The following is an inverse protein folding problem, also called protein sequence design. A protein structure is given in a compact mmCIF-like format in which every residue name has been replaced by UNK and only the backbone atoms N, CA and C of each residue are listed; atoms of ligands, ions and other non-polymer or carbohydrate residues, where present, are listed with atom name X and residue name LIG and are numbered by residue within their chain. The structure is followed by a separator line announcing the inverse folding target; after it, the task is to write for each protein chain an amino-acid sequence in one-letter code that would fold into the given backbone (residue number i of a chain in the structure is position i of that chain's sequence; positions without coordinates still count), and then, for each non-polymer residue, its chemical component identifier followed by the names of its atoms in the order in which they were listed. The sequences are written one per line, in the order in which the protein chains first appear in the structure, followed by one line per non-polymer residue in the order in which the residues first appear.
data_IF_046487244006
#
_entry.id   IF_046487244006
#
_cell.length_a   1.000
_cell.length_b   1.000
_cell.length_c   1.000
_cell.angle_alpha   90.00
_cell.angle_beta   90.00
_cell.angle_gamma   90.00
#
_symmetry.space_group_name_H-M   'P 1'
#
loop_
_entity.id
_entity.type
_entity.pdbx_description
1 polymer ?
#
# COMPACT_ATOMS: atom_id res chain seq x y z
N UNK A 1 4.03 -20.02 36.91
CA UNK A 1 5.09 -19.88 35.87
C UNK A 1 4.10 -19.23 34.43
N UNK A 2 4.57 -18.32 34.31
CA UNK A 2 4.18 -18.08 32.68
C UNK A 2 4.65 -18.71 31.32
N UNK A 3 3.58 -19.23 30.81
CA UNK A 3 4.43 -20.12 28.98
C UNK A 3 4.71 -19.63 28.54
N UNK A 4 6.34 -19.99 28.18
CA UNK A 4 6.91 -19.65 27.24
C UNK A 4 7.19 -20.57 25.96
N UNK A 5 7.41 -19.34 25.12
CA UNK A 5 7.60 -19.65 23.62
C UNK A 5 8.60 -19.77 22.87
N UNK A 6 9.66 -20.66 22.20
CA UNK A 6 10.76 -20.71 21.58
C UNK A 6 10.43 -19.48 20.28
N UNK A 7 11.36 -19.00 20.17
CA UNK A 7 11.59 -18.14 19.09
C UNK A 7 11.62 -18.81 17.94
N UNK A 8 11.08 -18.65 16.53
CA UNK A 8 11.82 -19.46 15.06
C UNK A 8 12.91 -17.88 14.74
N UNK A 9 12.69 -16.89 15.36
CA UNK A 9 13.78 -15.89 14.75
C UNK A 9 14.97 -15.79 15.04
N UNK A 10 15.79 -16.01 16.58
CA UNK A 10 16.63 -15.55 17.41
C UNK A 10 16.92 -17.56 18.34
N UNK A 11 16.00 -18.36 18.03
CA UNK A 11 15.92 -19.73 18.91
C UNK A 11 15.85 -19.46 20.40
N UNK A 12 15.81 -18.04 20.86
CA UNK A 12 15.83 -18.11 22.51
C UNK A 12 14.31 -18.39 22.94
N UNK A 13 13.86 -18.44 24.20
CA UNK A 13 12.66 -18.35 24.74
C UNK A 13 12.21 -17.00 25.04
N UNK A 14 11.00 -17.13 25.20
CA UNK A 14 10.35 -15.14 25.40
C UNK A 14 9.03 -15.73 26.26
N UNK A 15 8.47 -15.03 27.02
CA UNK A 15 6.72 -14.61 27.22
C UNK A 15 6.27 -14.76 25.92
N UNK A 16 4.67 -15.57 26.79
CA UNK A 16 3.82 -15.64 25.32
C UNK A 16 2.54 -14.13 25.04
N UNK A 17 3.17 -13.40 25.48
CA UNK A 17 3.00 -12.11 26.05
C UNK A 17 3.51 -10.69 25.07
N UNK A 18 4.48 -11.29 24.53
CA UNK A 18 5.15 -10.57 23.38
C UNK A 18 5.34 -11.34 21.82
N UNK A 19 4.79 -9.84 21.02
CA UNK A 19 4.27 -10.22 19.82
C UNK A 19 4.99 -10.38 18.93
N UNK A 20 6.49 -9.69 19.18
CA UNK A 20 7.96 -9.60 17.89
C UNK A 20 9.26 -9.85 19.12
N UNK A 21 9.89 -10.60 18.35
CA UNK A 21 11.49 -10.70 18.82
C UNK A 21 11.75 -9.72 19.40
N UNK A 22 12.50 -9.75 20.65
CA UNK A 22 13.45 -8.45 21.14
C UNK A 22 14.77 -8.55 20.37
N UNK A 23 15.20 -9.63 20.27
CA UNK A 23 16.44 -9.34 19.32
C UNK A 23 16.22 -9.12 18.08
N UNK A 24 15.42 -9.61 17.09
CA UNK A 24 15.29 -9.90 15.50
C UNK A 24 14.08 -8.60 15.18
N UNK A 25 13.74 -8.26 16.38
CA UNK A 25 12.07 -7.60 15.76
C UNK A 25 10.90 -8.18 15.07
N UNK A 26 11.19 -9.35 14.43
CA UNK A 26 10.60 -9.91 13.84
C UNK A 26 8.59 -10.09 14.38
N UNK A 27 7.79 -10.42 13.73
CA UNK A 27 6.66 -10.96 14.62
C UNK A 27 6.62 -12.44 15.02
N UNK A 28 6.76 -13.21 16.42
CA UNK A 28 6.43 -13.94 17.05
C UNK A 28 5.46 -15.16 16.46
N UNK A 29 4.13 -14.72 16.03
CA UNK A 29 3.51 -15.38 15.54
C UNK A 29 3.36 -15.29 13.68
N UNK A 30 3.33 -16.52 12.86
CA UNK A 30 3.00 -16.45 11.67
C UNK A 30 1.77 -16.49 11.85
N UNK A 31 0.93 -14.86 11.14
CA UNK A 31 -0.39 -14.79 10.94
C UNK A 31 -0.91 -16.42 10.34
N UNK A 32 -2.20 -16.72 11.01
CA UNK A 32 -2.62 -17.91 10.72
C UNK A 32 -3.19 -17.59 9.32
N UNK A 33 -2.86 -18.03 8.12
CA UNK A 33 -3.40 -18.11 6.93
C UNK A 33 -5.15 -17.80 7.37
N UNK A 34 -5.89 -16.78 7.04
CA UNK A 34 -7.39 -16.64 6.99
C UNK A 34 -8.11 -18.01 6.72
N UNK A 35 -8.81 -18.66 7.64
CA UNK A 35 -9.41 -19.73 7.33
C UNK A 35 -10.96 -19.23 6.13
N UNK A 36 -10.68 -19.80 5.21
CA UNK A 36 -11.86 -18.79 3.75
C UNK A 36 -12.82 -18.59 4.65
N UNK A 37 -13.71 -17.33 4.83
CA UNK A 37 -14.95 -17.08 5.30
C UNK A 37 -15.47 -17.81 4.37
N UNK A 38 -16.75 -18.38 4.81
CA UNK A 38 -17.53 -19.50 4.44
C UNK A 38 -18.97 -18.27 3.80
N UNK A 39 -18.75 -17.92 2.50
CA UNK A 39 -19.43 -17.14 1.94
C UNK A 39 -20.93 -17.26 2.09
N UNK A 40 -21.36 -16.79 2.62
CA UNK A 40 -22.95 -16.83 3.17
C UNK A 40 -23.84 -15.75 1.84
N UNK A 41 -22.94 -16.11 1.06
CA UNK A 41 -23.59 -15.16 -0.35
C UNK A 41 -24.58 -15.99 -1.43
N UNK A 42 -24.30 -17.15 -0.94
CA UNK A 42 -24.93 -18.75 -1.75
C UNK A 42 -25.82 -19.05 -1.38
N UNK A 43 -26.10 -18.87 0.13
CA UNK A 43 -27.72 -19.09 0.95
C UNK A 43 -28.77 -17.82 0.52
N UNK A 44 -28.05 -16.40 0.66
CA UNK A 44 -29.08 -15.52 0.37
C UNK A 44 -29.98 -15.87 -1.32
N UNK A 45 -28.82 -15.73 -2.37
CA UNK A 45 -29.27 -15.82 -3.63
C UNK A 45 -29.46 -17.20 -4.23
N UNK A 46 -29.66 -18.31 -3.35
CA UNK A 46 -30.46 -19.37 -3.62
C UNK A 46 -31.93 -19.25 -3.61
N UNK A 47 -32.17 -18.38 -2.42
CA UNK A 47 -33.76 -17.62 -1.70
C UNK A 47 -33.88 -16.95 -2.51
N UNK A 48 -33.53 -15.82 -3.24
CA UNK A 48 -33.50 -14.77 -4.32
C UNK A 48 -34.32 -15.40 -5.81
N UNK A 49 -33.14 -16.56 -5.59
CA UNK A 49 -33.66 -17.30 -7.17
C UNK A 49 -34.83 -18.46 -7.15
N UNK A 50 -35.20 -18.86 -5.76
CA UNK A 50 -36.53 -19.62 -5.79
C UNK A 50 -37.81 -18.44 -5.82
N UNK A 51 -37.28 -17.42 -5.09
CA UNK A 51 -38.68 -16.50 -4.96
C UNK A 51 -39.05 -15.88 -6.44
N UNK A 52 -37.92 -15.17 -7.34
CA UNK A 52 -38.25 -15.01 -8.73
C UNK A 52 -38.89 -16.25 -9.50
N UNK A 53 -38.03 -17.36 -9.50
CA UNK A 53 -39.27 -18.55 -10.07
C UNK A 53 -40.38 -18.80 -10.10
N UNK A 54 -41.15 -18.34 -8.25
CA UNK A 54 -42.22 -18.49 -8.11
C UNK A 54 -43.07 -17.19 -8.57
N UNK A 55 -42.19 -16.29 -8.77
CA UNK A 55 -43.35 -14.66 -8.99
C UNK A 55 -43.09 -15.07 -10.60
N UNK A 56 -42.11 -15.40 -11.25
CA UNK A 56 -42.48 -15.50 -12.79
C UNK A 56 -43.29 -16.72 -12.93
N UNK A 57 -43.04 -17.95 -12.51
CA UNK A 57 -44.55 -18.85 -12.86
C UNK A 57 -46.14 -17.91 -12.72
N UNK A 58 -46.00 -17.24 -11.61
CA UNK A 58 -47.28 -16.61 -11.36
C UNK A 58 -47.77 -15.53 -12.40
N UNK A 59 -46.35 -15.03 -12.96
CA UNK A 59 -47.03 -13.63 -13.80
C UNK A 59 -47.01 -14.52 -15.18
N UNK A 60 -46.43 -15.87 -15.34
CA UNK A 60 -47.11 -16.40 -16.72
C UNK A 60 -48.02 -16.92 -16.88
N UNK A 61 -48.84 -17.25 -15.45
CA UNK A 61 -50.09 -17.97 -15.22
C UNK A 61 -50.88 -16.96 -15.54
N UNK A 62 -50.88 -15.62 -15.27
CA UNK A 62 -51.69 -14.50 -15.71
C UNK A 62 -51.66 -14.02 -16.86
N UNK A 63 -50.13 -13.88 -17.44
CA UNK A 63 -50.47 -14.09 -19.15
C UNK A 63 -50.69 -14.69 -19.67
N UNK A 64 -51.05 -15.82 -19.02
CA UNK A 64 -51.60 -17.21 -19.83
C UNK A 64 -53.48 -17.49 -19.79
N UNK A 65 -53.77 -16.90 -18.78
CA UNK A 65 -55.12 -16.99 -18.56
C UNK A 65 -56.05 -16.06 -18.97
N UNK A 66 -55.12 -14.41 -18.79
CA UNK A 66 -55.59 -12.97 -18.67
C UNK A 66 -55.96 -12.91 -20.47
N UNK A 67 -55.10 -13.22 -21.79
CA UNK A 67 -55.07 -13.16 -22.43
C UNK A 67 -56.67 -14.14 -23.35
N UNK A 68 -56.84 -14.90 -22.67
CA UNK A 68 -58.08 -16.04 -22.93
C UNK A 68 -59.34 -14.90 -22.88
N UNK A 69 -59.42 -14.27 -21.70
CA UNK A 69 -60.42 -13.70 -21.83
C UNK A 69 -60.76 -12.16 -22.37
N UNK A 70 -59.82 -11.40 -23.16
CA UNK A 70 -59.64 -10.24 -23.40
C UNK A 70 -59.02 -10.73 -25.39
N UNK A 71 -59.51 -11.35 -26.28
CA UNK A 71 -59.56 -11.38 -27.42
C UNK A 71 -60.45 -10.17 -28.08
N UNK A 72 -60.59 -9.95 -28.05
CA UNK A 72 -61.63 -8.32 -28.39
C UNK A 72 -60.53 -7.96 -30.10
N UNK A 73 -60.37 -8.43 -30.68
CA UNK A 73 -59.76 -7.89 -31.91
C UNK A 73 -59.91 -6.17 -31.85
N UNK A 74 -58.29 -5.31 -31.79
CA UNK A 74 -58.30 -4.57 -32.89
C UNK A 74 -57.11 -4.15 -33.45
N UNK A 75 -57.49 -4.14 -34.69
CA UNK A 75 -55.89 -4.38 -35.32
C UNK A 75 -55.68 -2.53 -35.68
N UNK A 76 -54.52 -2.46 -36.72
CA UNK A 76 -54.12 -1.50 -37.42
C UNK A 76 -53.10 -0.51 -36.68
N UNK A 77 -51.99 -0.17 -37.14
CA UNK A 77 -51.17 -0.11 -38.40
C UNK A 77 -49.71 0.93 -37.75
N UNK A 78 -48.93 1.40 -38.63
CA UNK A 78 -48.00 0.76 -39.32
C UNK A 78 -46.51 2.07 -38.56
N UNK A 79 -44.96 1.66 -39.43
CA UNK A 79 -43.85 2.02 -38.93
C UNK A 79 -43.49 3.65 -38.94
N UNK A 80 -43.06 4.53 -38.18
CA UNK A 80 -42.75 5.67 -37.92
C UNK A 80 -41.04 5.57 -38.77
N UNK A 81 -40.42 6.01 -39.72
CA UNK A 81 -39.37 6.98 -40.06
C UNK A 81 -38.98 7.86 -40.20
N UNK A 82 -37.51 8.19 -39.47
CA UNK A 82 -36.73 9.49 -39.09
C UNK A 82 -35.61 9.47 -39.80
N UNK A 83 -35.27 10.60 -40.43
CA UNK A 83 -33.66 10.52 -41.22
C UNK A 83 -32.22 10.51 -40.50
N UNK A 84 -31.03 9.67 -40.99
CA UNK A 84 -29.92 9.78 -40.36
C UNK A 84 -29.27 11.43 -40.98
N UNK A 85 -28.76 12.07 -39.80
CA UNK A 85 -27.88 13.07 -40.37
C UNK A 85 -26.50 12.75 -40.65
N UNK A 86 -25.85 12.75 -41.34
CA UNK A 86 -24.39 12.36 -42.12
C UNK A 86 -23.95 13.19 -42.20
N UNK A 87 -22.92 13.55 -41.44
CA UNK A 87 -21.76 14.63 -41.13
C UNK A 87 -20.41 14.31 -41.94
N UNK A 88 -20.12 14.78 -42.53
CA UNK A 88 -18.74 14.38 -42.87
C UNK A 88 -17.79 14.36 -42.24
N UNK A 89 -16.58 13.60 -42.43
CA UNK A 89 -15.23 14.10 -41.72
C UNK A 89 -14.03 14.65 -42.55
N UNK A 90 -13.22 15.53 -41.46
CA UNK A 90 -11.80 15.84 -41.68
C UNK A 90 -11.31 16.81 -42.55
N UNK A 91 -11.00 17.56 -41.68
CA UNK A 91 -9.62 18.19 -42.32
C UNK A 91 -8.36 18.72 -41.47
N UNK A 92 -7.57 17.81 -41.44
CA UNK A 92 -6.33 18.12 -40.58
C UNK A 92 -5.51 19.61 -41.00
N UNK A 93 -4.92 20.08 -39.79
CA UNK A 93 -3.61 20.52 -39.62
C UNK A 93 -2.82 20.58 -38.76
N UNK A 94 -1.63 19.13 -39.32
CA UNK A 94 0.14 19.30 -38.84
C UNK A 94 0.43 20.28 -38.59
N UNK A 95 0.78 20.88 -37.98
CA UNK A 95 1.80 22.02 -37.88
C UNK A 95 3.00 21.03 -37.93
N UNK A 96 3.89 21.35 -39.28
CA UNK A 96 5.56 20.89 -38.66
C UNK A 96 6.18 21.80 -38.94
N UNK A 97 7.68 22.32 -38.17
CA UNK A 97 8.73 22.75 -38.61
C UNK A 97 9.09 24.51 -39.22
N UNK A 98 9.64 25.01 -37.81
CA UNK A 98 11.00 25.49 -38.15
C UNK A 98 11.69 25.68 -37.53
N UNK A 99 12.96 25.13 -36.79
CA UNK A 99 13.94 25.36 -36.23
C UNK A 99 14.26 26.88 -36.26
N UNK A 100 14.39 27.62 -35.24
CA UNK A 100 16.12 28.91 -35.52
C UNK A 100 16.13 28.78 -34.14
N UNK A 101 17.44 28.50 -34.04
CA UNK A 101 18.26 28.67 -33.00
C UNK A 101 18.44 29.59 -32.71
N UNK A 102 19.05 30.63 -31.86
CA UNK A 102 19.85 31.96 -31.49
C UNK A 102 20.52 31.42 -29.97
N UNK A 103 21.99 31.29 -30.17
CA UNK A 103 22.79 32.33 -29.38
C UNK A 103 22.68 31.62 -27.83
N UNK A 104 23.76 30.70 -27.83
CA UNK A 104 24.18 29.90 -26.40
C UNK A 104 24.99 31.29 -26.40
N UNK A 105 24.35 32.27 -24.79
CA UNK A 105 25.12 33.20 -23.89
C UNK A 105 26.32 32.12 -23.22
N UNK A 106 27.71 32.09 -23.82
CA UNK A 106 28.68 31.99 -22.86
C UNK A 106 28.47 32.67 -21.82
N UNK A 107 28.14 32.26 -20.44
CA UNK A 107 27.90 32.30 -19.40
C UNK A 107 29.16 31.49 -18.40
N UNK A 108 30.18 32.49 -18.06
CA UNK A 108 31.39 31.59 -17.75
C UNK A 108 30.88 30.41 -16.64
N UNK A 109 31.36 28.79 -17.12
CA UNK A 109 31.35 27.61 -16.66
C UNK A 109 32.34 28.02 -14.94
N UNK A 110 31.55 28.44 -13.91
CA UNK A 110 32.04 27.79 -12.66
C UNK A 110 31.63 26.63 -12.91
N UNK A 111 32.44 25.85 -12.58
CA UNK A 111 32.65 24.19 -11.88
C UNK A 111 31.26 23.88 -11.27
N UNK A 112 30.41 23.85 -11.82
CA UNK A 112 29.19 23.08 -11.15
C UNK A 112 29.99 21.84 -10.30
N UNK A 113 29.26 21.77 -8.62
CA UNK A 113 29.54 20.50 -8.11
C UNK A 113 28.61 19.25 -8.61
N UNK A 114 29.60 18.59 -9.37
CA UNK A 114 28.78 17.40 -9.94
C UNK A 114 28.34 16.88 -8.36
N UNK A 115 27.57 17.10 -7.77
CA UNK A 115 27.03 16.12 -6.79
C UNK A 115 26.59 15.02 -7.41
N UNK A 116 27.57 13.96 -7.07
CA UNK A 116 27.18 13.15 -6.91
C UNK A 116 26.82 12.87 -5.65
N UNK A 117 25.56 12.92 -5.34
CA UNK A 117 25.02 12.04 -4.26
C UNK A 117 25.90 10.91 -4.07
N UNK A 118 27.11 10.51 -2.91
CA UNK A 118 27.52 9.88 -2.78
C UNK A 118 26.91 9.44 -1.23
N UNK A 119 25.80 8.09 -1.25
CA UNK A 119 25.43 7.43 -0.19
C UNK A 119 26.92 7.25 0.64
N UNK A 120 27.13 7.80 1.98
CA UNK A 120 27.61 7.69 2.71
C UNK A 120 27.58 6.42 3.84
N UNK A 121 28.24 5.81 3.40
CA UNK A 121 28.08 4.51 4.89
C UNK A 121 28.73 5.28 6.01
N UNK A 122 28.53 5.35 7.07
CA UNK A 122 29.01 5.27 8.19
C UNK A 122 28.56 4.59 9.46
N UNK A 123 29.64 4.61 10.51
CA UNK A 123 29.47 3.93 11.63
C UNK A 123 28.31 4.78 12.85
N UNK A 124 26.94 4.33 13.10
CA UNK A 124 26.28 4.99 13.89
C UNK A 124 26.49 4.52 15.32
N UNK A 125 26.53 4.01 15.41
CA UNK A 125 26.67 2.96 17.02
C UNK A 125 28.08 2.14 17.35
N UNK A 126 28.68 2.71 18.07
CA UNK A 126 29.84 1.52 18.92
C UNK A 126 29.15 -0.33 18.75
N UNK A 127 30.35 -0.83 18.05
CA UNK A 127 29.86 -2.40 17.93
C UNK A 127 28.54 -2.71 17.09
N UNK A 128 28.18 -1.72 16.28
CA UNK A 128 26.75 -2.30 15.91
C UNK A 128 27.56 -2.41 14.14
N UNK A 129 27.09 -3.93 13.55
CA UNK A 129 27.78 -3.99 12.30
C UNK A 129 26.93 -3.54 11.20
N UNK A 130 25.93 -2.56 11.73
CA UNK A 130 25.37 -1.60 10.86
C UNK A 130 25.13 -0.55 10.17
N UNK A 131 25.66 -0.13 9.23
CA UNK A 131 26.69 1.22 8.39
C UNK A 131 25.38 1.56 8.22
N UNK A 132 24.98 3.01 8.91
CA UNK A 132 23.51 3.65 8.53
C UNK A 132 24.47 4.75 7.36
N UNK A 133 23.12 4.90 6.70
CA UNK A 133 23.39 5.71 5.34
C UNK A 133 22.64 7.07 5.75
N UNK A 134 21.36 7.05 6.42
CA UNK A 134 20.83 8.41 7.03
C UNK A 134 21.00 9.10 8.36
N UNK A 135 21.07 10.87 7.97
CA UNK A 135 21.71 11.56 8.52
C UNK A 135 19.83 12.64 8.84
N UNK A 136 19.88 12.94 9.88
CA UNK A 136 18.71 13.82 10.18
C UNK A 136 18.97 15.28 9.24
N UNK A 137 17.33 15.00 8.80
CA UNK A 137 17.00 15.32 7.57
C UNK A 137 16.51 15.14 6.53
N UNK A 138 17.14 13.31 6.66
CA UNK A 138 16.93 12.80 4.76
C UNK A 138 15.58 12.17 5.26
N UNK A 139 15.36 11.95 3.60
CA UNK A 139 14.10 11.18 3.70
C UNK A 139 14.07 9.70 3.28
N UNK A 140 13.58 8.43 3.97
CA UNK A 140 13.75 7.59 4.34
C UNK A 140 11.86 6.63 3.82
N UNK A 141 12.39 5.28 3.69
CA UNK A 141 11.16 4.70 3.18
C UNK A 141 11.30 3.00 4.18
N UNK A 142 10.22 2.30 4.39
CA UNK A 142 10.23 1.14 4.92
C UNK A 142 10.54 0.21 3.84
N UNK A 143 11.35 -0.92 4.51
CA UNK A 143 11.74 -1.77 3.19
C UNK A 143 10.91 -1.92 2.74
N UNK A 144 10.23 -2.44 1.51
CA UNK A 144 9.24 -3.19 0.89
C UNK A 144 9.67 -4.58 1.12
N UNK A 145 10.48 -5.56 1.12
CA UNK A 145 10.92 -6.63 1.56
C UNK A 145 11.70 -7.11 2.05
N UNK A 146 11.23 -7.76 3.05
CA UNK A 146 9.39 -8.42 3.16
C UNK A 146 9.14 -7.29 3.03
N UNK A 147 7.52 -7.73 3.29
CA UNK A 147 6.80 -6.32 3.46
C UNK A 147 5.36 -6.53 4.61
N UNK A 148 7.11 -6.00 5.74
CA UNK A 148 6.76 -6.06 6.96
C UNK A 148 6.62 -4.32 7.39
N UNK A 149 5.70 -4.12 8.21
CA UNK A 149 5.88 -2.59 8.62
C UNK A 149 6.58 -2.22 9.95
N UNK A 150 7.32 -0.83 9.77
CA UNK A 150 7.82 -0.74 10.97
C UNK A 150 6.91 -0.62 11.98
N UNK A 151 7.79 -0.26 13.09
CA UNK A 151 6.92 -0.16 14.69
C UNK A 151 7.70 1.20 14.72
N UNK A 152 6.91 1.85 15.31
CA UNK A 152 6.78 3.20 15.60
C UNK A 152 7.04 3.44 16.95
N UNK A 153 7.61 4.08 17.71
CA UNK A 153 7.65 3.96 19.42
C UNK A 153 7.76 5.11 20.56
N UNK A 154 7.31 5.57 21.60
CA UNK A 154 7.31 6.34 22.08
C UNK A 154 9.19 6.96 22.79
N UNK A 155 10.50 5.91 22.58
CA UNK A 155 11.00 6.25 22.95
C UNK A 155 12.13 4.84 21.97
N UNK A 156 13.13 5.22 21.76
CA UNK A 156 14.47 4.26 21.11
C UNK A 156 14.54 3.40 22.19
N UNK A 157 13.76 2.59 22.10
CA UNK A 157 13.90 0.62 22.81
C UNK A 157 12.91 0.40 22.57
N UNK A 158 13.54 -1.64 22.23
CA UNK A 158 12.69 -2.34 22.04
C UNK A 158 11.78 -3.01 22.52
N UNK A 159 11.68 -2.09 24.26
CA UNK A 159 10.43 -2.10 25.02
C UNK A 159 9.39 -1.19 25.26
N UNK A 160 9.79 -0.10 24.46
CA UNK A 160 8.83 1.14 24.34
C UNK A 160 7.65 0.67 23.78
N UNK A 161 6.68 1.81 24.09
CA UNK A 161 5.26 1.56 23.73
C UNK A 161 5.31 1.85 22.49
N UNK A 162 4.44 0.75 21.67
CA UNK A 162 4.00 1.05 20.20
C UNK A 162 3.39 1.80 19.89
N UNK A 163 3.46 3.27 19.44
CA UNK A 163 2.58 4.32 19.24
C UNK A 163 1.86 3.96 17.90
N UNK A 164 2.57 3.13 16.47
CA UNK A 164 1.42 3.14 15.66
C UNK A 164 2.63 1.85 14.82
N UNK A 165 2.76 2.11 13.16
CA UNK A 165 2.79 1.07 12.05
C UNK A 165 3.33 2.28 11.10
N UNK A 166 4.03 2.03 10.24
CA UNK A 166 4.72 2.74 9.20
C UNK A 166 4.60 1.56 8.19
N UNK A 167 4.00 1.13 7.03
CA UNK A 167 3.62 0.23 6.20
C UNK A 167 4.81 -0.10 5.13
N UNK A 168 4.95 -1.15 4.30
CA UNK A 168 6.31 -1.33 4.04
C UNK A 168 6.23 -0.40 2.63
N UNK A 169 7.20 0.26 2.15
CA UNK A 169 7.24 1.28 1.32
C UNK A 169 6.75 2.49 1.19
N UNK A 170 5.86 2.80 2.39
CA UNK A 170 5.76 4.32 3.05
C UNK A 170 7.17 5.00 3.57
N UNK A 171 6.98 6.63 3.39
CA UNK A 171 7.77 7.50 3.37
C UNK A 171 7.77 7.97 4.91
N UNK A 172 9.01 8.46 5.25
CA UNK A 172 9.12 9.00 6.31
C UNK A 172 10.42 10.09 6.75
N UNK A 173 10.53 11.28 7.26
CA UNK A 173 11.07 12.36 7.59
C UNK A 173 11.67 11.61 8.84
N UNK A 174 13.90 12.35 8.43
CA UNK A 174 14.26 11.82 8.89
C UNK A 174 14.41 12.99 10.60
N UNK A 175 14.09 13.21 11.44
CA UNK A 175 13.83 14.27 12.76
C UNK A 175 14.75 14.17 14.10
N UNK A 176 15.43 12.69 14.24
CA UNK A 176 16.17 13.27 15.60
C UNK A 176 17.24 11.66 15.19
N UNK A 177 18.20 11.70 16.02
CA UNK A 177 19.30 10.34 15.85
C UNK A 177 20.70 10.42 15.30
N UNK A 178 21.38 9.45 15.32
CA UNK A 178 20.72 8.20 15.69
C UNK A 178 21.09 8.40 16.67
N UNK A 179 20.16 7.04 17.35
CA UNK A 179 19.95 6.61 19.13
C UNK A 179 20.48 5.52 18.99
N UNK A 180 21.42 5.12 20.24
CA UNK A 180 22.36 3.55 19.74
C UNK A 180 21.15 2.96 21.64
N UNK A 181 20.78 2.06 21.21
CA UNK A 181 20.12 1.06 22.44
C UNK A 181 19.89 -0.40 21.91
N UNK A 182 19.97 -1.15 22.75
CA UNK A 182 19.61 -3.00 22.78
C UNK A 182 20.66 -3.19 21.80
N UNK A 183 21.26 -2.41 20.81
CA UNK A 183 21.88 -3.43 19.52
C UNK A 183 21.38 -2.98 18.50
N UNK A 184 20.51 -1.76 18.52
CA UNK A 184 19.77 -1.60 17.97
C UNK A 184 20.22 0.12 17.24
N UNK A 185 20.15 0.40 16.00
CA UNK A 185 20.53 1.69 15.25
C UNK A 185 18.82 2.34 15.56
N UNK A 186 18.08 3.54 16.04
CA UNK A 186 16.98 4.39 16.04
C UNK A 186 17.35 5.87 15.58
N UNK A 187 16.29 5.83 14.64
CA UNK A 187 15.57 7.10 14.42
C UNK A 187 14.61 7.61 14.71
N UNK A 188 14.20 8.52 15.34
CA UNK A 188 12.88 9.48 15.50
C UNK A 188 12.70 10.14 14.09
N UNK A 189 10.93 8.98 13.34
CA UNK A 189 10.29 9.90 12.39
C UNK A 189 9.17 10.43 12.35
N UNK A 190 8.82 10.90 11.17
CA UNK A 190 7.28 11.16 11.01
C UNK A 190 7.09 10.61 9.56
N UNK A 191 5.72 10.04 9.57
CA UNK A 191 5.38 9.52 8.53
C UNK A 191 4.96 10.58 7.76
N UNK A 192 5.17 10.02 6.46
CA UNK A 192 4.34 11.45 5.42
C UNK A 192 3.40 11.27 5.16
N UNK A 193 3.08 10.04 4.96
CA UNK A 193 1.26 9.65 4.51
C UNK A 193 0.51 9.93 6.09
N UNK A 194 0.91 9.85 7.44
CA UNK A 194 -0.11 9.44 8.86
C UNK A 194 0.22 10.77 9.70
N UNK A 195 1.50 11.18 9.41
CA UNK A 195 1.95 12.30 10.08
C UNK A 195 2.59 11.47 11.91
N UNK A 196 2.49 10.41 12.04
CA UNK A 196 2.54 9.32 13.02
C UNK A 196 3.55 9.86 13.32
N UNK A 197 4.58 10.37 14.36
CA UNK A 197 5.97 10.18 15.06
C UNK A 197 6.33 9.84 16.02
N UNK A 198 7.46 9.41 15.84
CA UNK A 198 8.34 8.54 17.03
C UNK A 198 9.18 7.86 16.67
N UNK A 199 9.86 6.87 17.54
CA UNK A 199 11.40 6.33 17.03
C UNK A 199 10.34 4.56 15.78
N UNK A 200 11.45 4.56 15.25
CA UNK A 200 11.38 3.14 14.46
C UNK A 200 13.03 3.08 14.35
N UNK A 201 13.36 1.36 14.30
CA UNK A 201 14.35 0.96 13.77
C UNK A 201 14.77 1.02 12.69
N UNK A 202 16.38 1.84 12.02
CA UNK A 202 16.70 1.02 10.98
C UNK A 202 16.72 -0.14 10.29
N UNK A 203 17.00 -0.90 11.53
CA UNK A 203 17.49 -1.99 11.59
C UNK A 203 18.14 -3.22 12.16
N UNK A 204 18.75 -4.31 12.59
CA UNK A 204 19.60 -5.19 13.29
C UNK A 204 20.58 -5.11 12.48
N UNK A 205 21.75 -6.49 13.11
CA UNK A 205 22.53 -6.55 13.15
C UNK A 205 22.75 -7.27 11.39
N UNK A 206 21.82 -7.81 10.74
CA UNK A 206 21.67 -8.26 9.52
C UNK A 206 21.01 -7.43 8.45
N UNK A 207 19.78 -6.95 8.64
CA UNK A 207 18.92 -6.06 7.95
C UNK A 207 18.27 -4.80 8.05
N UNK A 208 18.38 -4.01 7.15
CA UNK A 208 17.90 -2.96 6.73
C UNK A 208 16.09 -2.80 6.64
N UNK A 209 15.39 -2.25 7.55
CA UNK A 209 14.39 -2.26 7.43
C UNK A 209 13.99 -0.70 7.40
N UNK A 210 14.46 0.60 7.41
CA UNK A 210 14.62 1.57 7.34
C UNK A 210 15.72 2.20 6.03
N UNK A 211 15.43 2.44 4.97
CA UNK A 211 16.32 2.69 3.69
C UNK A 211 15.83 4.16 3.28
N UNK A 212 17.58 4.52 3.05
CA UNK A 212 17.43 6.44 2.10
C UNK A 212 16.64 6.25 0.91
N UNK A 213 15.84 6.67 0.67
CA UNK A 213 14.94 7.70 -0.37
C UNK A 213 16.08 8.11 -1.12
N UNK A 214 16.34 7.70 -2.99
CA UNK A 214 17.36 8.54 -3.68
C UNK A 214 17.34 10.07 -3.94
#
# INVERSE_FOLDING_TARGET
MEPLVRCPHCGHYHQTNIEYCPEKGLPIYVPKADEPVKNKINVLWLGIAAIVLVITACVLMSIFVLPRLLNKNVSSTPPIMVPTLTLQPLETRVSIINTQQPTATEAAVLPLPSATAASQYFIACEGSSLLTQLHVGDKAQINSEPALPNRVRSSASTTAEVLGFIQPGEQVDILEGPTCTQDWVWWRVRSVSTSLEGWTAEGDQEDYWLIPVP
#
